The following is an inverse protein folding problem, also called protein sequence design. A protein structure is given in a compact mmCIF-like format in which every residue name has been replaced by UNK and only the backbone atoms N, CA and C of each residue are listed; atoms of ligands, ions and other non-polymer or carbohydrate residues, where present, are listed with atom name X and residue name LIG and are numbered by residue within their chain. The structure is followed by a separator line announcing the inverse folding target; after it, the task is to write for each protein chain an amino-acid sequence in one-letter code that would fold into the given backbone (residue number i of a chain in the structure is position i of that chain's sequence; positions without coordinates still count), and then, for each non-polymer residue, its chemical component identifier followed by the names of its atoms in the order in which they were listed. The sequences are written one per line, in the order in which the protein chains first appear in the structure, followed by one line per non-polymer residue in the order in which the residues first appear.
data_IF_731858550652
#
_entry.id   IF_731858550652
#
_cell.length_a   1.000
_cell.length_b   1.000
_cell.length_c   1.000
_cell.angle_alpha   90.00
_cell.angle_beta   90.00
_cell.angle_gamma   90.00
#
_symmetry.space_group_name_H-M   'P 1'
#
loop_
_entity.id
_entity.type
_entity.pdbx_description
1 polymer ?
#
# COMPACT_ATOMS: atom_id res chain seq x y z
N UNK A 1 -2.44 25.69 22.89
CA UNK A 1 -1.34 24.93 22.90
C UNK A 1 -1.51 24.17 21.54
N UNK A 2 -0.58 24.49 20.60
CA UNK A 2 -0.98 24.46 19.41
C UNK A 2 -1.38 23.41 18.81
N UNK A 3 -2.41 22.94 18.22
CA UNK A 3 -2.32 21.72 17.47
C UNK A 3 -1.18 21.65 16.00
N UNK A 4 -0.43 20.49 16.40
CA UNK A 4 0.44 20.27 15.00
C UNK A 4 -0.64 19.51 13.98
N UNK A 5 -1.13 20.16 12.98
CA UNK A 5 -1.67 19.83 11.87
C UNK A 5 -0.49 18.61 11.91
N UNK A 6 -0.52 17.69 12.18
CA UNK A 6 0.55 16.95 11.29
C UNK A 6 0.06 16.32 9.79
N UNK A 7 1.56 17.06 8.61
CA UNK A 7 1.04 17.17 7.43
C UNK A 7 1.63 15.41 7.07
N UNK A 8 0.57 15.14 6.39
CA UNK A 8 0.44 13.40 5.34
C UNK A 8 1.62 13.56 4.51
N UNK A 9 2.82 13.57 4.70
CA UNK A 9 3.49 13.57 3.71
C UNK A 9 4.52 12.48 3.17
N UNK A 10 3.55 11.03 3.77
CA UNK A 10 3.87 9.91 3.26
C UNK A 10 2.49 9.07 3.92
N UNK A 11 2.16 8.06 3.11
CA UNK A 11 1.21 6.96 2.92
C UNK A 11 1.59 5.90 4.38
N UNK A 12 0.79 5.84 5.09
CA UNK A 12 1.14 5.05 6.20
C UNK A 12 1.36 3.65 6.66
N UNK A 13 2.03 3.14 5.50
CA UNK A 13 2.15 1.58 4.99
C UNK A 13 2.62 0.80 6.46
N UNK A 14 1.65 -0.11 6.42
CA UNK A 14 2.05 -1.10 8.07
C UNK A 14 3.08 -1.72 7.46
N UNK A 15 3.42 -2.17 6.52
CA UNK A 15 4.26 -3.15 6.20
C UNK A 15 3.94 -4.71 6.54
N UNK A 16 2.50 -4.74 6.48
CA UNK A 16 2.40 -6.09 6.18
C UNK A 16 2.37 -7.39 5.32
N UNK A 17 2.62 -6.97 4.04
CA UNK A 17 2.75 -7.80 3.05
C UNK A 17 1.72 -7.87 2.35
N UNK A 18 0.29 -7.78 2.71
CA UNK A 18 -0.97 -8.12 2.11
C UNK A 18 -1.12 -7.85 0.76
N UNK A 19 -0.28 -6.10 0.53
CA UNK A 19 -0.46 -6.31 -1.02
C UNK A 19 -0.04 -6.42 -1.97
N UNK A 20 1.26 -7.31 -1.75
CA UNK A 20 2.34 -8.22 -2.58
C UNK A 20 1.69 -9.57 -2.34
N UNK A 21 0.83 -10.09 -1.20
CA UNK A 21 0.45 -11.25 -1.35
C UNK A 21 -1.27 -11.48 -2.25
N UNK A 22 -1.56 -10.32 -2.76
CA UNK A 22 -2.88 -10.23 -3.21
C UNK A 22 -2.68 -9.17 -5.07
N UNK A 23 -1.85 -9.65 -5.53
CA UNK A 23 -1.31 -8.87 -6.96
C UNK A 23 -2.45 -9.29 -8.29
N UNK A 24 -3.07 -10.46 -7.69
CA UNK A 24 -4.16 -10.88 -9.07
C UNK A 24 -5.13 -9.81 -9.68
N UNK A 25 -5.49 -9.25 -9.30
CA UNK A 25 -6.16 -7.84 -9.48
C UNK A 25 -5.72 -6.31 -10.16
N UNK A 26 -4.12 -6.89 -10.48
CA UNK A 26 -3.79 -5.47 -10.75
C UNK A 26 -2.87 -5.93 -11.88
N UNK A 27 -3.33 -5.29 -13.24
CA UNK A 27 -2.70 -5.72 -14.33
C UNK A 27 -1.65 -5.58 -14.56
N UNK A 28 -0.96 -4.68 -13.63
CA UNK A 28 -0.06 -3.86 -14.29
C UNK A 28 1.46 -4.63 -13.48
N UNK A 29 0.91 -5.78 -12.71
CA UNK A 29 1.36 -6.54 -11.71
C UNK A 29 1.69 -8.35 -12.03
N UNK A 30 0.99 -8.02 -13.51
CA UNK A 30 0.90 -10.09 -13.68
C UNK A 30 2.43 -10.39 -13.89
N UNK A 31 3.28 -9.97 -14.89
CA UNK A 31 4.68 -9.99 -14.37
C UNK A 31 5.13 -10.55 -13.27
N UNK A 32 4.81 -9.60 -11.78
CA UNK A 32 5.14 -10.19 -11.12
C UNK A 32 4.63 -11.35 -9.60
N UNK A 33 3.82 -11.82 -10.53
CA UNK A 33 2.93 -12.86 -9.82
C UNK A 33 3.19 -14.48 -10.26
N UNK A 34 3.95 -15.05 -8.85
CA UNK A 34 4.58 -16.59 -9.00
C UNK A 34 3.99 -17.48 -9.38
N UNK A 35 2.27 -16.99 -9.81
CA UNK A 35 1.44 -18.38 -9.94
C UNK A 35 0.56 -18.37 -9.57
N UNK A 36 0.66 -17.62 -8.10
CA UNK A 36 -0.60 -17.53 -7.15
C UNK A 36 -1.36 -16.59 -5.89
N UNK A 37 -0.79 -15.62 -7.25
CA UNK A 37 -1.03 -14.33 -6.70
C UNK A 37 -0.46 -13.20 -5.73
N UNK A 38 0.38 -14.42 -5.57
CA UNK A 38 1.69 -13.60 -4.81
C UNK A 38 2.83 -12.84 -5.35
N UNK A 39 3.29 -11.67 -5.23
CA UNK A 39 4.42 -10.95 -5.51
C UNK A 39 6.00 -11.78 -5.40
N UNK A 40 6.54 -12.38 -6.72
CA UNK A 40 7.56 -13.14 -6.61
C UNK A 40 8.89 -12.77 -6.21
N UNK A 41 8.97 -11.30 -5.55
CA UNK A 41 9.83 -10.50 -4.96
C UNK A 41 9.60 -10.08 -3.62
N UNK A 42 8.17 -10.89 -2.96
CA UNK A 42 7.80 -10.96 -1.46
C UNK A 42 8.74 -11.70 -0.79
N UNK A 43 9.43 -11.48 0.13
CA UNK A 43 10.17 -11.62 1.39
C UNK A 43 9.35 -12.53 2.43
N UNK A 44 8.92 -13.51 2.19
CA UNK A 44 7.80 -14.33 3.18
C UNK A 44 8.28 -14.21 4.70
N UNK A 45 9.39 -14.42 5.07
CA UNK A 45 9.66 -14.15 6.39
C UNK A 45 10.05 -12.55 7.18
N UNK A 46 10.14 -12.08 6.17
CA UNK A 46 9.97 -10.34 6.68
C UNK A 46 8.72 -9.60 6.33
N UNK A 47 8.31 -10.49 5.07
CA UNK A 47 7.05 -9.59 4.63
C UNK A 47 7.09 -8.24 3.86
N UNK A 48 8.58 -8.11 3.50
CA UNK A 48 9.25 -6.97 2.60
C UNK A 48 9.39 -7.17 1.11
N UNK A 49 9.73 -6.27 0.71
CA UNK A 49 10.02 -6.83 -1.00
C UNK A 49 12.19 -6.16 -1.17
N UNK A 50 11.83 -7.66 -1.80
CA UNK A 50 13.58 -7.69 -1.92
C UNK A 50 13.80 -6.59 -3.37
N UNK A 51 12.82 -6.21 -3.74
CA UNK A 51 13.24 -4.94 -5.06
C UNK A 51 12.66 -3.42 -4.38
N UNK A 52 13.30 -3.35 -3.15
CA UNK A 52 12.61 -2.22 -2.52
C UNK A 52 12.44 -0.64 -3.18
N UNK A 53 13.61 -0.24 -3.49
CA UNK A 53 14.19 0.59 -4.38
C UNK A 53 13.70 0.68 -6.04
N UNK A 54 13.99 -0.71 -6.78
CA UNK A 54 13.43 -0.31 -7.84
C UNK A 54 11.59 -1.55 -7.95
N UNK A 55 11.10 -0.97 -7.26
CA UNK A 55 9.56 -1.63 -7.22
C UNK A 55 9.02 -0.80 -8.40
N UNK A 56 7.90 -1.50 -9.02
CA UNK A 56 6.94 -0.91 -10.27
C UNK A 56 6.45 0.75 -9.29
N UNK A 57 5.95 1.39 -10.19
CA UNK A 57 5.39 3.01 -9.94
C UNK A 57 4.35 2.36 -9.57
N UNK A 58 2.84 1.65 -9.65
CA UNK A 58 1.74 1.48 -9.28
C UNK A 58 2.17 0.73 -7.56
N UNK A 59 2.96 0.20 -7.39
CA UNK A 59 3.76 -0.52 -5.69
C UNK A 59 4.26 1.17 -4.65
N UNK A 60 4.08 2.53 -5.33
CA UNK A 60 4.78 3.26 -4.59
C UNK A 60 3.79 4.29 -4.30
N UNK A 61 3.25 4.36 -4.06
CA UNK A 61 1.55 5.07 -3.36
C UNK A 61 2.10 6.70 -3.55
N UNK A 62 2.96 7.54 -2.74
CA UNK A 62 3.29 8.41 -3.05
C UNK A 62 4.02 9.17 -4.27
N UNK A 63 4.65 7.98 -4.77
CA UNK A 63 5.25 8.58 -6.42
C UNK A 63 3.66 8.30 -7.19
N UNK A 64 3.26 7.18 -7.49
CA UNK A 64 2.15 7.06 -8.27
C UNK A 64 0.96 7.92 -8.36
N UNK A 65 0.68 8.50 -7.02
CA UNK A 65 -0.03 10.13 -6.89
C UNK A 65 0.86 11.07 -7.82
N UNK A 66 1.92 11.22 -7.56
CA UNK A 66 2.51 12.38 -8.59
C UNK A 66 2.35 12.36 -9.67
N UNK A 67 2.33 10.67 -10.03
CA UNK A 67 2.81 10.56 -11.20
C UNK A 67 1.55 10.20 -12.50
N UNK A 68 0.21 9.61 -11.88
CA UNK A 68 -0.05 9.28 -12.86
C UNK A 68 -1.84 9.86 -12.13
N UNK A 69 -1.90 9.99 -10.73
CA UNK A 69 -3.02 10.49 -9.91
C UNK A 69 -2.78 11.84 -9.34
N UNK A 70 -2.30 12.73 -9.85
CA UNK A 70 -1.96 14.01 -9.53
C UNK A 70 -3.34 14.92 -9.57
N UNK A 71 -4.00 14.87 -10.16
CA UNK A 71 -5.50 15.59 -9.76
C UNK A 71 -6.78 15.46 -8.61
N UNK A 72 -6.02 14.03 -8.47
CA UNK A 72 -6.88 13.38 -7.04
C UNK A 72 -6.28 13.94 -5.91
N UNK A 73 -7.06 14.87 -5.14
CA UNK A 73 -6.25 15.44 -3.91
C UNK A 73 -5.84 14.18 -2.80
N UNK A 74 -3.99 14.50 -2.53
CA UNK A 74 -3.59 13.81 -2.08
C UNK A 74 -4.28 12.68 -0.69
N UNK A 75 -4.89 13.70 0.27
CA UNK A 75 -5.59 12.91 0.93
C UNK A 75 -6.64 11.81 0.52
N UNK A 76 -7.66 12.39 -0.06
CA UNK A 76 -8.27 11.30 -0.99
C UNK A 76 -7.78 10.20 -1.24
N UNK A 77 -6.95 10.74 -2.03
CA UNK A 77 -5.76 9.22 -2.62
C UNK A 77 -5.25 8.29 -1.31
N UNK A 78 -4.88 8.51 -0.13
CA UNK A 78 -4.53 8.27 0.76
C UNK A 78 -5.82 7.81 1.65
N UNK A 79 -6.62 7.96 1.83
CA UNK A 79 -7.85 7.76 2.13
C UNK A 79 -8.46 6.62 1.50
N UNK A 80 -8.64 6.27 -0.17
CA UNK A 80 -8.75 5.52 -0.33
C UNK A 80 -7.94 3.64 -0.72
N UNK A 81 -7.10 4.16 -0.67
CA UNK A 81 -5.68 3.17 -0.43
C UNK A 81 -5.55 2.46 0.80
N UNK A 82 -6.21 3.28 1.82
CA UNK A 82 -6.31 3.16 3.22
C UNK A 82 -7.61 2.01 3.57
N UNK A 83 -8.84 2.53 2.64
CA UNK A 83 -9.68 1.92 2.84
C UNK A 83 -9.48 0.25 1.95
N UNK A 84 -8.78 0.46 0.92
CA UNK A 84 -8.44 -1.40 0.17
C UNK A 84 -7.65 -1.72 1.25
N UNK A 85 -6.48 -1.23 1.89
CA UNK A 85 -5.41 -1.69 2.99
C UNK A 85 -6.06 -3.02 4.06
N UNK A 86 -7.32 -1.68 4.54
CA UNK A 86 -7.61 -2.07 5.55
C UNK A 86 -8.62 -3.78 5.25
N UNK A 87 -9.20 -3.78 4.01
CA UNK A 87 -10.34 -4.58 3.88
C UNK A 87 -9.59 -5.59 3.77
N UNK A 88 -8.46 -5.90 3.05
CA UNK A 88 -7.18 -7.03 2.59
C UNK A 88 -6.82 -7.40 4.11
N UNK A 89 -6.02 -6.47 4.96
CA UNK A 89 -6.07 -6.73 6.81
C UNK A 89 -7.39 -7.66 7.43
N UNK A 90 -8.55 -7.08 7.20
CA UNK A 90 -9.65 -7.85 7.64
C UNK A 90 -10.06 -9.04 7.16
N UNK A 91 -10.10 -9.36 5.75
CA UNK A 91 -10.24 -10.51 4.96
C UNK A 91 -9.12 -11.42 5.59
N UNK A 92 -7.93 -10.96 5.90
CA UNK A 92 -6.88 -11.67 6.46
C UNK A 92 -6.76 -12.03 7.71
N UNK A 93 -7.66 -11.68 8.50
CA UNK A 93 -8.09 -11.78 9.98
C UNK A 93 -6.60 -11.15 10.43
N UNK A 94 -6.27 -9.98 10.32
CA UNK A 94 -5.11 -9.27 10.82
C UNK A 94 -5.86 -8.28 12.03
N UNK A 95 -5.02 -8.53 13.23
CA UNK A 95 -4.95 -7.39 14.19
C UNK A 95 -5.62 -6.35 14.06
N UNK A 96 -6.41 -5.49 14.85
CA UNK A 96 -6.60 -3.90 14.38
C UNK A 96 -5.60 -3.04 14.63
N UNK A 97 -4.40 -3.44 15.10
CA UNK A 97 -3.61 -2.60 15.32
C UNK A 97 -2.61 -2.09 14.03
N UNK A 98 -2.81 -2.97 13.04
CA UNK A 98 -2.46 -2.86 11.47
C UNK A 98 -3.24 -1.71 10.97
N UNK A 99 -4.14 -1.32 11.17
CA UNK A 99 -5.27 -0.15 10.98
C UNK A 99 -4.91 0.83 10.07
N UNK A 100 -4.49 1.21 8.99
CA UNK A 100 -4.29 2.30 8.46
C UNK A 100 -5.22 3.42 8.30
N UNK A 101 -4.96 4.94 9.17
CA UNK A 101 -5.95 5.53 9.88
C UNK A 101 -5.30 7.05 9.20
N UNK A 102 -6.21 7.43 8.11
CA UNK A 102 -5.85 8.68 7.64
C UNK A 102 -6.59 9.69 8.63
N UNK A 103 -5.91 11.03 9.24
CA UNK A 103 -6.55 11.56 9.76
C UNK A 103 -7.09 12.49 9.57
N UNK A 104 -8.37 13.25 10.10
CA UNK A 104 -9.32 14.44 9.68
C UNK A 104 -8.81 15.74 9.51
#
# INVERSE_FOLDING_TARGET
MKGSKEKLDRFPCTSCGLCCKNITRIIELIEFDAGNGVCKFLDLETNLCKIYESRPLICRIDEAHKKLYSHIPLKEFYTKNAEVCNALQEANHMDKSFRVIIAK
#
